data_IF_363634992668
#
_entry.id   IF_363634992668
#
_cell.length_a   1.000
_cell.length_b   1.000
_cell.length_c   1.000
_cell.angle_alpha   90.00
_cell.angle_beta   90.00
_cell.angle_gamma   90.00
#
_symmetry.space_group_name_H-M   'P 1'
#
loop_
_entity.id
_entity.type
_entity.pdbx_description
1 polymer ?
#
# COMPACT_ATOMS: atom_id res chain seq x y z
N UNK A 1 -1.56 12.28 3.05
CA UNK A 1 -0.48 12.12 3.19
C UNK A 1 -0.22 11.32 1.48
N UNK A 2 0.93 11.93 0.82
CA UNK A 2 1.12 11.19 -0.27
C UNK A 2 2.39 10.53 -0.70
N UNK A 3 2.23 9.63 -1.70
CA UNK A 3 3.77 8.64 -1.94
C UNK A 3 4.00 9.22 -3.35
N UNK A 4 5.29 9.58 -3.60
CA UNK A 4 5.54 9.83 -5.20
C UNK A 4 6.57 8.80 -5.51
N UNK A 5 6.13 7.89 -6.51
CA UNK A 5 7.35 6.95 -6.76
C UNK A 5 8.42 7.59 -7.42
N UNK A 6 9.69 6.92 -6.79
CA UNK A 6 10.92 7.90 -7.77
C UNK A 6 11.99 6.47 -8.39
N UNK A 7 12.02 5.15 -8.00
CA UNK A 7 12.38 4.26 -9.00
C UNK A 7 11.92 3.21 -8.61
N UNK A 8 12.26 1.53 -9.13
CA UNK A 8 11.93 0.60 -8.69
C UNK A 8 11.05 -0.34 -9.13
N UNK A 9 10.39 -1.41 -8.75
CA UNK A 9 8.79 -1.73 -8.77
C UNK A 9 8.49 -3.18 -8.04
N UNK A 10 7.64 -3.63 -7.73
CA UNK A 10 6.98 -4.39 -6.85
C UNK A 10 6.52 -5.84 -7.83
N UNK A 11 6.06 -6.90 -7.65
CA UNK A 11 5.34 -7.56 -7.87
C UNK A 11 4.91 -8.92 -7.23
N UNK A 12 3.89 -9.33 -7.17
CA UNK A 12 3.30 -10.12 -6.28
C UNK A 12 2.92 -11.77 -6.77
N UNK A 13 3.18 -11.72 -8.19
CA UNK A 13 3.34 -12.76 -8.73
C UNK A 13 4.06 -13.27 -9.84
N UNK A 14 4.52 -13.83 -10.25
CA UNK A 14 5.66 -14.24 -11.44
C UNK A 14 5.50 -13.97 -12.98
N UNK A 15 4.13 -13.72 -13.02
CA UNK A 15 3.04 -13.71 -14.21
C UNK A 15 2.28 -12.43 -14.02
N UNK A 16 2.40 -11.50 -13.13
CA UNK A 16 1.69 -10.75 -12.59
C UNK A 16 2.26 -9.39 -13.14
N UNK A 17 1.65 -8.00 -13.26
CA UNK A 17 2.15 -6.93 -13.49
C UNK A 17 3.20 -6.18 -12.89
N UNK A 18 4.21 -5.66 -13.36
CA UNK A 18 5.07 -4.67 -12.28
C UNK A 18 3.85 -3.64 -11.81
N UNK A 19 4.33 -3.42 -10.43
CA UNK A 19 3.63 -2.40 -9.68
C UNK A 19 4.50 -1.36 -9.14
N UNK A 20 3.67 -0.28 -8.12
CA UNK A 20 4.59 0.43 -7.46
C UNK A 20 3.99 0.54 -5.92
N UNK A 21 2.73 0.26 -5.88
CA UNK A 21 1.87 0.07 -4.69
C UNK A 21 0.80 -0.94 -4.60
N UNK A 22 0.97 -1.92 -5.60
CA UNK A 22 -0.30 -3.22 -5.16
C UNK A 22 0.42 -4.18 -5.86
N UNK A 23 -0.53 -4.58 -6.34
CA UNK A 23 -0.33 -5.83 -7.40
C UNK A 23 -1.56 -5.74 -9.08
N UNK A 24 -1.03 -5.76 -9.99
CA UNK A 24 -1.72 -5.81 -10.81
C UNK A 24 -2.55 -7.30 -11.55
N UNK A 25 -2.84 -8.42 -10.07
CA UNK A 25 -3.58 -9.36 -10.53
C UNK A 25 -4.94 -9.34 -10.28
N UNK A 26 -5.71 -9.85 -10.73
CA UNK A 26 -7.08 -9.44 -11.40
C UNK A 26 -7.79 -10.14 -9.77
N UNK A 27 -6.65 -11.03 -9.03
CA UNK A 27 -7.35 -11.37 -7.73
C UNK A 27 -7.89 -10.26 -6.66
N UNK A 28 -6.91 -9.46 -6.63
CA UNK A 28 -6.69 -8.33 -6.16
C UNK A 28 -7.79 -6.79 -6.65
N UNK A 29 -8.70 -7.31 -7.30
CA UNK A 29 -9.55 -6.00 -8.12
C UNK A 29 -8.88 -5.61 -8.85
N UNK A 30 -8.74 -4.95 -10.18
CA UNK A 30 -8.02 -4.80 -11.08
C UNK A 30 -7.88 -3.09 -11.16
N UNK A 31 -6.08 -3.05 -10.41
CA UNK A 31 -5.98 -2.03 -9.86
C UNK A 31 -5.68 -1.79 -8.75
N UNK A 32 -5.54 -3.02 -7.96
CA UNK A 32 -5.56 -2.94 -6.22
C UNK A 32 -4.23 -2.63 -5.67
N UNK A 33 -4.32 -1.60 -5.06
CA UNK A 33 -3.71 -0.97 -3.93
C UNK A 33 -3.42 -2.17 -2.81
N UNK A 34 -2.10 -1.78 -2.16
CA UNK A 34 -1.68 -2.67 -1.02
C UNK A 34 -0.58 -2.12 -0.49
N UNK A 35 -0.25 -0.76 -0.52
CA UNK A 35 0.28 -0.17 0.14
C UNK A 35 -0.14 0.05 1.95
N UNK A 36 0.47 0.09 2.41
CA UNK A 36 0.52 0.44 4.15
C UNK A 36 1.36 1.70 4.76
N UNK A 37 0.95 1.90 5.44
CA UNK A 37 1.98 2.91 6.53
C UNK A 37 1.42 2.80 7.85
N UNK A 38 2.37 2.15 8.38
CA UNK A 38 1.83 1.86 9.89
C UNK A 38 3.00 2.87 11.18
N UNK A 39 2.63 3.05 12.11
CA UNK A 39 3.32 3.06 13.19
C UNK A 39 4.45 1.93 13.70
N UNK A 40 5.32 1.54 14.72
CA UNK A 40 6.26 1.07 15.19
C UNK A 40 5.65 -0.07 15.97
N UNK A 41 4.25 -0.48 16.52
CA UNK A 41 3.73 -1.62 16.99
C UNK A 41 3.13 -1.87 15.95
N UNK A 42 3.20 -1.65 14.56
CA UNK A 42 2.70 -2.09 13.59
C UNK A 42 1.21 -1.48 13.32
N UNK A 43 0.53 -1.41 13.85
CA UNK A 43 -1.01 -0.40 13.88
C UNK A 43 -0.76 0.16 12.41
N UNK A 44 -1.65 -0.02 11.59
CA UNK A 44 -1.91 0.17 9.94
C UNK A 44 -2.49 2.01 10.50
N UNK A 45 -1.84 3.07 9.75
CA UNK A 45 -2.64 4.42 10.06
C UNK A 45 -3.12 4.32 8.95
N UNK A 46 -2.39 4.07 7.52
CA UNK A 46 -3.04 4.30 6.45
C UNK A 46 -2.82 3.37 5.50
N UNK A 47 -3.97 3.28 4.71
CA UNK A 47 -5.35 3.82 4.73
C UNK A 47 -5.90 3.52 6.01
N UNK A 48 -7.19 4.13 6.13
CA UNK A 48 -8.04 3.80 7.28
C UNK A 48 -8.78 2.47 7.06
N UNK A 49 -8.92 1.88 7.59
CA UNK A 49 -9.73 0.50 8.26
C UNK A 49 -11.15 0.52 6.89
N UNK A 50 -11.77 1.30 6.80
CA UNK A 50 -12.92 1.35 6.34
C UNK A 50 -12.32 1.39 4.64
N UNK A 51 -11.26 2.16 4.36
CA UNK A 51 -10.98 1.75 2.73
C UNK A 51 -10.71 0.07 2.97
N UNK A 52 -10.36 -0.56 3.80
CA UNK A 52 -9.86 -1.58 3.56
C UNK A 52 -11.14 -2.67 3.01
N UNK A 53 -10.04 -3.51 1.77
CA UNK A 53 -11.38 -4.31 1.62
C UNK A 53 -11.82 -5.66 2.54
N UNK A 54 -13.16 -5.55 2.72
CA UNK A 54 -13.39 -7.15 4.00
C UNK A 54 -13.52 -7.85 2.51
N UNK A 55 -12.62 -8.94 2.28
CA UNK A 55 -12.12 -10.06 1.39
C UNK A 55 -12.64 -10.90 2.58
N UNK A 56 -13.24 -12.19 2.10
CA UNK A 56 -13.18 -13.61 2.27
C UNK A 56 -11.76 -14.72 1.70
N UNK A 57 -11.53 -13.73 1.05
CA UNK A 57 -10.11 -14.30 0.10
C UNK A 57 -8.54 -13.29 1.42
N UNK A 58 -8.17 -14.53 1.80
CA UNK A 58 -6.92 -14.53 2.50
C UNK A 58 -5.88 -13.86 1.68
N UNK A 59 -5.44 -14.09 0.65
CA UNK A 59 -4.51 -13.33 -0.27
C UNK A 59 -5.46 -11.38 -0.37
N UNK A 60 -6.62 -11.70 -0.78
CA UNK A 60 -7.09 -9.52 -0.82
C UNK A 60 -6.74 -9.01 0.67
N UNK A 61 -6.46 -9.74 1.70
CA UNK A 61 -6.31 -9.27 3.07
C UNK A 61 -5.60 -8.15 2.96
N UNK A 62 -5.88 -6.62 3.73
CA UNK A 62 -5.44 -5.25 3.12
C UNK A 62 -4.89 -4.94 1.84
N UNK A 63 -6.06 -5.42 1.04
CA UNK A 63 -5.73 -4.39 -0.46
C UNK A 63 -7.34 -3.88 -0.17
N UNK A 64 -6.72 -2.39 -1.01
CA UNK A 64 -7.89 -1.53 -1.16
C UNK A 64 -8.07 -0.47 -2.20
N UNK A 65 -8.31 0.09 -2.80
CA UNK A 65 -8.80 0.81 -4.13
C UNK A 65 -9.45 2.24 -3.89
N UNK A 66 -8.71 3.07 -4.67
CA UNK A 66 -8.89 4.89 -4.63
C UNK A 66 -9.89 4.61 -6.46
N UNK A 67 -10.75 5.49 -6.19
CA UNK A 67 -11.07 5.94 -7.68
C UNK A 67 -10.04 7.04 -8.35
N UNK A 68 -9.88 6.35 -9.27
CA UNK A 68 -9.09 6.97 -10.11
C UNK A 68 -7.65 6.93 -9.73
N UNK A 69 -7.34 6.31 -8.83
CA UNK A 69 -5.71 5.48 -8.68
C UNK A 69 -5.35 4.04 -8.62
N UNK A 70 -4.95 3.74 -9.35
CA UNK A 70 -4.29 2.24 -9.62
C UNK A 70 -2.63 2.21 -9.13
N UNK A 71 -2.36 0.99 -9.22
CA UNK A 71 -0.91 0.19 -8.39
C UNK A 71 0.35 0.79 -9.05
N UNK A 72 -0.12 1.36 -10.51
CA UNK A 72 1.10 2.30 -11.44
C UNK A 72 0.78 3.81 -11.83
N UNK A 73 -0.13 3.85 -10.90
CA UNK A 73 0.08 5.62 -10.77
C UNK A 73 1.52 6.37 -9.94
N UNK A 74 1.88 7.32 -10.62
CA UNK A 74 3.04 7.93 -10.25
C UNK A 74 2.88 8.24 -8.44
N UNK A 75 1.84 8.35 -8.52
CA UNK A 75 1.30 9.15 -6.76
C UNK A 75 -0.02 7.99 -6.24
N UNK A 76 0.54 8.01 -5.35
CA UNK A 76 -0.14 7.38 -4.15
C UNK A 76 -0.71 8.18 -2.95
N UNK A 77 -2.30 9.22 -2.84
CA UNK A 77 -2.46 9.93 -2.16
C UNK A 77 -3.89 9.13 -1.28
N UNK A 78 -3.67 9.64 -0.08
CA UNK A 78 -4.22 8.62 1.16
C UNK A 78 -5.35 9.49 1.37
N UNK A 79 -6.55 9.23 0.88
CA UNK A 79 -7.76 10.14 1.46
C UNK A 79 -8.72 10.15 2.65
N UNK A 80 -7.32 9.87 3.69
CA UNK A 80 -8.21 9.69 4.99
C UNK A 80 -8.55 11.01 5.68
N UNK A 81 -8.87 10.65 6.71
CA UNK A 81 -9.31 12.55 7.70
C UNK A 81 -7.85 12.29 8.23
N UNK A 82 -7.74 13.44 8.75
CA UNK A 82 -6.39 13.78 9.88
C UNK A 82 -5.75 12.95 10.90
N UNK A 83 -4.24 12.88 10.00
CA UNK A 83 -3.64 11.71 10.78
C UNK A 83 -3.03 12.69 11.66
N UNK A 84 -3.36 12.52 12.86
CA UNK A 84 -2.57 12.84 14.10
C UNK A 84 -1.38 12.08 14.42
N UNK A 85 0.39 12.68 14.55
CA UNK A 85 1.67 12.59 14.62
C UNK A 85 1.71 12.88 15.61
N UNK A 86 2.84 12.27 16.55
CA UNK A 86 3.97 13.21 17.14
C UNK A 86 4.92 13.54 16.62
N UNK A 87 5.82 14.54 17.44
CA UNK A 87 7.03 14.65 17.22
C UNK A 87 8.40 13.69 17.23
N UNK A 88 9.31 13.24 16.49
CA UNK A 88 9.87 11.71 15.97
C UNK A 88 9.00 10.73 15.83
N UNK A 89 7.67 10.76 15.82
CA UNK A 89 7.34 9.72 15.70
C UNK A 89 8.16 8.58 14.43
N UNK A 90 8.21 7.58 13.90
CA UNK A 90 8.52 7.12 12.82
C UNK A 90 6.94 6.24 13.05
N UNK A 91 7.45 5.96 10.69
CA UNK A 91 6.56 5.77 10.17
C UNK A 91 7.47 4.47 9.15
N UNK A 92 6.72 3.34 8.90
CA UNK A 92 6.57 2.34 8.27
C UNK A 92 5.89 1.88 6.91
N UNK A 93 6.33 1.95 5.95
CA UNK A 93 5.66 1.57 4.23
C UNK A 93 5.92 0.01 4.09
N UNK A 94 4.90 -0.31 4.53
CA UNK A 94 4.76 -1.85 4.24
C UNK A 94 3.91 -2.56 2.65
N UNK A 95 4.19 -3.41 2.53
CA UNK A 95 3.80 -3.85 1.74
C UNK A 95 2.39 -5.48 2.12
N UNK A 96 1.42 -5.06 1.43
CA UNK A 96 0.40 -5.81 2.09
C UNK A 96 0.52 -7.38 2.51
N UNK A 97 1.05 -7.63 0.99
CA UNK A 97 1.25 -10.00 1.74
C UNK A 97 2.60 -9.57 2.78
N UNK A 98 3.90 -8.89 2.77
CA UNK A 98 4.44 -8.77 4.11
C UNK A 98 3.96 -8.58 5.15
N UNK A 99 3.22 -7.36 4.87
CA UNK A 99 2.66 -6.73 6.42
C UNK A 99 1.69 -8.11 6.94
N UNK A 100 0.89 -9.07 6.16
CA UNK A 100 0.21 -9.97 6.34
C UNK A 100 1.24 -11.49 7.18
N UNK A 101 2.43 -11.36 6.45
CA UNK A 101 3.31 -12.73 6.72
C UNK A 101 2.35 -13.97 5.57
N UNK A 102 1.63 -13.34 4.38
CA UNK A 102 1.21 -14.42 3.87
C UNK A 102 1.59 -14.03 2.18
N UNK A 103 1.54 -15.23 1.40
CA UNK A 103 1.90 -15.14 0.02
C UNK A 103 2.96 -14.29 -0.29
N UNK A 104 4.19 -14.59 0.22
CA UNK A 104 5.23 -13.48 0.06
C UNK A 104 5.95 -14.15 -0.99
N UNK A 105 6.18 -15.61 -0.70
CA UNK A 105 7.34 -15.80 -0.83
C UNK A 105 7.60 -16.11 -2.62
N UNK A 106 6.45 -15.55 -3.48
CA UNK A 106 6.88 -15.76 -4.69
C UNK A 106 6.94 -13.76 -5.01
N UNK A 107 6.76 -12.65 -4.29
CA UNK A 107 6.96 -11.99 -4.50
C UNK A 107 8.03 -11.05 -5.10
N UNK A 108 8.54 -9.96 -5.40
CA UNK A 108 9.90 -9.43 -6.27
C UNK A 108 9.98 -8.13 -5.86
N UNK A 109 11.15 -7.64 -5.81
CA UNK A 109 11.15 -6.60 -5.95
C UNK A 109 11.08 -5.15 -4.69
N UNK A 110 11.37 -4.05 -5.26
CA UNK A 110 11.89 -3.07 -4.10
C UNK A 110 11.39 -1.70 -5.19
N UNK A 111 10.22 -0.92 -4.24
CA UNK A 111 9.86 0.38 -4.80
C UNK A 111 10.55 1.29 -4.02
N UNK A 112 11.22 2.80 -4.31
CA UNK A 112 11.48 3.71 -3.15
C UNK A 112 10.59 4.94 -3.69
N UNK A 113 10.14 5.94 -2.99
CA UNK A 113 9.40 6.84 -2.79
C UNK A 113 9.70 7.93 -2.08
N UNK A 114 9.30 9.29 -2.61
CA UNK A 114 9.35 10.70 -1.53
C UNK A 114 7.93 10.50 -1.33
N UNK A 115 8.35 11.01 0.24
CA UNK A 115 6.64 11.02 1.41
C UNK A 115 6.60 12.46 1.59
N UNK A 116 5.73 13.16 1.37
CA UNK A 116 4.56 14.22 1.28
C UNK A 116 3.57 14.21 2.39
N UNK A 117 3.45 15.12 3.42
CA UNK A 117 2.50 15.26 4.00
C UNK A 117 2.10 16.77 4.32
N UNK A 118 1.32 16.98 4.67
CA UNK A 118 -0.10 18.28 4.89
C UNK A 118 -0.22 18.46 6.30
N UNK A 119 0.40 19.45 6.83
CA UNK A 119 -0.05 19.77 8.32
C UNK A 119 -0.90 20.88 8.26
N UNK A 120 -1.98 20.94 9.11
CA UNK A 120 -2.79 21.60 9.51
C UNK A 120 -2.68 22.55 11.19
#
# INVERSE_FOLDING_TARGET
>A
MKLVHRSGYLSCCPSCSNSFWGCGSSLYSKGGLMTLITDTNRNILLPSKDYLIISHSVYAKHSYQFPGTHHKSPELVFRDPLLTLSRNQELWIWYGQDYAGYSESNNVGKTCTDVYALYV
#
